data_IF_953725195808
#
_entry.id   IF_953725195808
#
_cell.length_a   1.000
_cell.length_b   1.000
_cell.length_c   1.000
_cell.angle_alpha   90.00
_cell.angle_beta   90.00
_cell.angle_gamma   90.00
#
_symmetry.space_group_name_H-M   'P 1'
#
loop_
_entity.id
_entity.type
_entity.pdbx_description
1 polymer ?
#
# COMPACT_ATOMS: atom_id res chain seq x y z
N UNK A 1 -43.17 -81.10 -65.86
CA UNK A 1 -43.76 -81.20 -64.20
C UNK A 1 -42.24 -80.94 -64.27
N UNK A 2 -42.28 -80.20 -63.70
CA UNK A 2 -40.66 -80.06 -62.74
C UNK A 2 -39.71 -80.30 -62.02
N UNK A 3 -37.98 -80.40 -62.03
CA UNK A 3 -36.89 -80.11 -61.00
C UNK A 3 -36.39 -79.03 -61.46
N UNK A 4 -35.98 -78.16 -60.51
CA UNK A 4 -35.42 -76.64 -60.47
C UNK A 4 -34.58 -76.70 -60.12
N UNK A 5 -33.02 -75.84 -60.35
CA UNK A 5 -31.94 -75.39 -60.14
C UNK A 5 -32.05 -74.81 -59.00
N UNK A 6 -30.71 -75.35 -57.73
CA UNK A 6 -30.37 -74.47 -57.41
C UNK A 6 -28.66 -74.81 -56.25
N UNK A 7 -27.77 -74.21 -56.46
CA UNK A 7 -27.09 -73.47 -55.67
C UNK A 7 -26.46 -74.13 -54.63
N UNK A 8 -24.86 -74.14 -54.87
CA UNK A 8 -24.14 -74.59 -53.97
C UNK A 8 -23.79 -72.88 -53.07
N UNK A 9 -24.13 -72.83 -52.27
CA UNK A 9 -24.15 -71.94 -50.92
C UNK A 9 -22.61 -72.17 -50.46
N UNK A 10 -21.81 -71.61 -51.22
CA UNK A 10 -19.93 -71.55 -50.40
C UNK A 10 -20.01 -70.01 -50.20
N UNK A 11 -20.43 -70.02 -48.78
CA UNK A 11 -20.53 -69.12 -47.34
C UNK A 11 -19.78 -69.88 -46.29
N UNK A 12 -18.46 -69.64 -46.48
CA UNK A 12 -17.60 -69.47 -45.16
C UNK A 12 -16.27 -69.15 -45.37
N UNK A 13 -15.85 -68.08 -46.14
CA UNK A 13 -14.06 -67.74 -45.78
C UNK A 13 -13.78 -66.10 -45.88
N UNK A 14 -14.83 -65.65 -45.50
CA UNK A 14 -14.69 -64.02 -45.57
C UNK A 14 -15.12 -63.24 -44.33
N UNK A 15 -14.92 -63.95 -43.16
CA UNK A 15 -14.97 -63.81 -41.82
C UNK A 15 -13.74 -63.48 -40.88
N UNK A 16 -12.78 -64.59 -40.76
CA UNK A 16 -11.29 -63.80 -40.10
C UNK A 16 -11.00 -62.07 -40.23
N UNK A 17 -10.60 -61.96 -41.86
CA UNK A 17 -9.78 -60.98 -42.01
C UNK A 17 -10.91 -59.78 -41.10
N UNK A 18 -12.30 -59.50 -41.22
CA UNK A 18 -12.77 -58.66 -40.39
C UNK A 18 -12.95 -58.52 -39.13
N UNK A 19 -12.56 -59.23 -38.44
CA UNK A 19 -12.60 -59.95 -36.86
C UNK A 19 -11.38 -59.79 -36.63
N UNK A 20 -10.16 -59.46 -36.99
CA UNK A 20 -8.98 -59.42 -37.25
C UNK A 20 -8.90 -57.72 -36.99
N UNK A 21 -9.31 -56.99 -38.02
CA UNK A 21 -9.33 -55.16 -38.39
C UNK A 21 -10.25 -55.01 -37.01
N UNK A 22 -11.55 -55.16 -36.77
CA UNK A 22 -12.03 -54.84 -35.74
C UNK A 22 -11.50 -55.21 -34.45
N UNK A 23 -10.91 -56.04 -33.90
CA UNK A 23 -9.95 -56.05 -33.15
C UNK A 23 -8.66 -55.26 -32.61
N UNK A 24 -7.93 -54.90 -33.80
CA UNK A 24 -6.79 -54.09 -33.69
C UNK A 24 -7.38 -52.38 -33.71
N UNK A 25 -8.77 -52.60 -34.30
CA UNK A 25 -9.28 -50.82 -34.14
C UNK A 25 -9.51 -50.50 -32.65
N UNK A 26 -10.36 -52.02 -31.99
CA UNK A 26 -10.57 -51.87 -30.48
C UNK A 26 -9.80 -51.61 -29.68
N UNK A 27 -7.94 -52.12 -30.32
CA UNK A 27 -7.19 -52.08 -29.16
C UNK A 27 -6.65 -50.47 -28.95
N UNK A 28 -6.26 -49.85 -30.74
CA UNK A 28 -6.05 -48.88 -30.78
C UNK A 28 -6.40 -47.56 -30.15
N UNK A 29 -8.00 -47.60 -30.29
CA UNK A 29 -8.67 -46.10 -29.73
C UNK A 29 -8.07 -46.59 -27.60
N UNK A 30 -7.72 -47.38 -26.91
CA UNK A 30 -7.49 -47.37 -25.53
C UNK A 30 -6.35 -46.64 -25.57
N UNK A 31 -5.32 -47.73 -26.29
CA UNK A 31 -3.98 -47.09 -26.61
C UNK A 31 -3.50 -45.83 -26.97
N UNK A 32 -4.11 -45.23 -28.11
CA UNK A 32 -4.43 -43.66 -27.89
C UNK A 32 -4.79 -42.61 -26.60
N UNK A 33 -5.81 -42.95 -26.07
CA UNK A 33 -6.74 -42.74 -24.95
C UNK A 33 -5.29 -42.15 -23.67
N UNK A 34 -4.59 -43.91 -23.70
CA UNK A 34 -3.16 -43.99 -22.71
C UNK A 34 -2.41 -42.68 -23.03
N UNK A 35 -2.01 -42.98 -24.27
CA UNK A 35 -0.92 -41.81 -24.15
C UNK A 35 -0.89 -40.68 -24.38
N UNK A 36 -2.30 -39.76 -24.20
CA UNK A 36 -3.27 -39.17 -24.23
C UNK A 36 -2.87 -38.45 -23.05
N UNK A 37 -3.29 -39.72 -22.03
CA UNK A 37 -3.23 -39.13 -20.57
C UNK A 37 -2.10 -38.95 -20.17
N UNK A 38 -0.89 -39.70 -20.62
CA UNK A 38 0.07 -39.73 -19.92
C UNK A 38 0.78 -37.90 -20.35
N UNK A 39 0.94 -38.10 -21.71
CA UNK A 39 1.20 -36.70 -22.02
C UNK A 39 0.53 -35.30 -21.32
N UNK A 40 -0.86 -35.71 -21.67
CA UNK A 40 -1.33 -34.30 -20.55
C UNK A 40 -1.15 -34.33 -19.06
N UNK A 41 -0.66 -35.40 -18.48
CA UNK A 41 -0.34 -35.74 -17.18
C UNK A 41 0.78 -35.30 -16.72
N UNK A 42 2.18 -35.43 -18.02
CA UNK A 42 3.40 -34.43 -17.78
C UNK A 42 3.44 -32.88 -17.98
N UNK A 43 2.79 -32.25 -18.81
CA UNK A 43 1.97 -30.81 -19.16
C UNK A 43 1.36 -30.27 -17.86
N UNK A 44 0.48 -31.06 -17.39
CA UNK A 44 -0.26 -30.35 -15.94
C UNK A 44 0.31 -30.13 -14.76
N UNK A 45 1.78 -31.15 -14.68
CA UNK A 45 2.61 -31.18 -13.66
C UNK A 45 3.51 -30.55 -13.93
N UNK A 46 3.95 -30.07 -14.71
CA UNK A 46 4.77 -29.15 -15.33
C UNK A 46 4.53 -27.66 -15.26
N UNK A 47 2.75 -27.08 -15.52
CA UNK A 47 2.28 -25.80 -15.81
C UNK A 47 2.11 -25.63 -14.11
N UNK A 48 1.32 -26.60 -12.76
CA UNK A 48 1.13 -26.83 -11.86
C UNK A 48 2.93 -25.78 -11.22
N UNK A 49 3.95 -26.95 -11.33
CA UNK A 49 5.31 -26.44 -11.01
C UNK A 49 5.33 -25.22 -11.09
N UNK A 50 5.81 -24.36 -12.60
CA UNK A 50 5.52 -23.04 -12.91
C UNK A 50 4.79 -21.99 -12.08
N UNK A 51 3.70 -22.60 -11.95
CA UNK A 51 2.41 -21.87 -11.46
C UNK A 51 3.01 -21.18 -9.89
N UNK A 52 3.35 -22.72 -9.36
CA UNK A 52 3.78 -22.56 -7.92
C UNK A 52 4.83 -21.40 -7.89
N UNK A 53 5.51 -21.77 -8.79
CA UNK A 53 6.71 -21.00 -8.40
C UNK A 53 6.86 -19.44 -8.55
N UNK A 54 6.19 -19.32 -9.86
CA UNK A 54 5.48 -17.79 -9.98
C UNK A 54 4.72 -17.38 -8.51
N UNK A 55 3.54 -18.17 -8.12
CA UNK A 55 2.93 -17.61 -7.34
C UNK A 55 3.95 -16.73 -5.64
N UNK A 56 4.86 -17.79 -5.76
CA UNK A 56 5.65 -17.99 -4.83
C UNK A 56 6.45 -16.36 -5.17
N UNK A 57 7.67 -16.09 -6.22
CA UNK A 57 7.73 -14.86 -6.62
C UNK A 57 7.05 -13.87 -6.33
N UNK A 58 5.65 -13.75 -6.62
CA UNK A 58 4.55 -12.71 -6.68
C UNK A 58 4.42 -12.51 -4.73
N UNK A 59 4.26 -13.40 -4.34
CA UNK A 59 4.46 -13.52 -2.35
C UNK A 59 5.12 -12.66 -1.89
N UNK A 60 6.81 -12.91 -2.43
CA UNK A 60 7.63 -12.48 -1.87
C UNK A 60 8.05 -10.84 -2.15
N UNK A 61 7.81 -10.92 -3.67
CA UNK A 61 7.95 -9.62 -4.23
C UNK A 61 7.07 -8.28 -3.69
N UNK A 62 5.82 -8.99 -3.36
CA UNK A 62 4.46 -8.29 -3.28
C UNK A 62 4.96 -8.08 -1.41
N UNK A 63 5.38 -8.98 -0.51
CA UNK A 63 5.41 -8.91 1.20
C UNK A 63 6.64 -7.47 1.15
N UNK A 64 7.66 -7.61 0.29
CA UNK A 64 8.88 -6.92 0.04
C UNK A 64 8.16 -5.29 -0.20
N UNK A 65 7.73 -5.15 -1.09
CA UNK A 65 6.30 -3.76 -1.15
C UNK A 65 5.76 -3.67 -0.23
N UNK A 66 5.21 -4.20 0.48
CA UNK A 66 4.05 -3.99 1.10
C UNK A 66 5.16 -3.60 2.78
N UNK A 67 6.55 -4.11 2.82
CA UNK A 67 7.04 -3.87 4.26
C UNK A 67 7.45 -2.17 3.55
N UNK A 68 8.02 -1.82 2.47
CA UNK A 68 8.68 -0.72 2.06
C UNK A 68 7.37 0.60 1.86
N UNK A 69 6.66 -0.08 1.47
CA UNK A 69 5.52 0.82 2.26
C UNK A 69 4.83 1.46 3.15
N UNK A 70 4.95 0.13 4.12
CA UNK A 70 4.85 0.48 5.51
C UNK A 70 5.44 1.12 6.69
N UNK A 71 7.24 1.43 5.93
CA UNK A 71 8.09 1.57 6.10
C UNK A 71 7.98 3.45 5.99
N UNK A 72 7.43 3.79 4.85
CA UNK A 72 7.50 5.12 4.55
C UNK A 72 6.17 5.50 5.00
N UNK A 73 4.86 5.16 5.16
CA UNK A 73 3.67 5.77 5.30
C UNK A 73 4.22 6.22 7.09
N UNK A 74 4.69 5.30 7.98
CA UNK A 74 5.09 5.95 9.26
C UNK A 74 6.51 6.85 9.05
N UNK A 75 7.28 6.81 8.00
CA UNK A 75 7.56 8.15 8.30
C UNK A 75 7.08 9.70 8.19
N UNK A 76 6.34 9.18 6.95
CA UNK A 76 5.59 10.61 6.65
C UNK A 76 4.18 10.62 7.83
N UNK A 77 3.83 9.81 8.39
CA UNK A 77 2.89 9.68 9.36
C UNK A 77 3.63 10.62 10.89
N UNK A 78 5.32 10.35 11.11
CA UNK A 78 6.11 11.17 12.04
C UNK A 78 6.15 12.31 11.70
N UNK A 79 6.44 12.81 10.42
CA UNK A 79 6.99 13.83 10.14
C UNK A 79 5.27 14.57 9.80
N UNK A 80 4.59 14.18 9.50
CA UNK A 80 2.96 15.17 9.67
C UNK A 80 2.84 15.32 10.77
N UNK A 81 2.54 14.33 12.29
CA UNK A 81 2.82 14.53 13.30
C UNK A 81 3.59 15.86 13.58
N UNK A 82 5.27 15.60 13.04
CA UNK A 82 6.01 16.91 13.91
C UNK A 82 5.47 17.77 13.22
N UNK A 83 5.34 18.24 12.45
CA UNK A 83 4.47 19.34 11.47
C UNK A 83 3.26 19.90 12.64
N UNK A 84 2.12 19.09 12.45
CA UNK A 84 1.26 19.66 13.33
C UNK A 84 1.50 20.09 14.67
N UNK A 85 2.17 18.94 15.65
CA UNK A 85 2.77 19.67 17.08
C UNK A 85 3.19 20.92 16.95
N UNK A 86 4.61 21.05 15.90
CA UNK A 86 4.90 23.06 15.69
C UNK A 86 4.04 24.03 15.71
N UNK A 87 3.05 23.56 14.85
CA UNK A 87 2.04 24.34 14.00
C UNK A 87 1.30 24.20 14.98
N UNK A 88 0.30 23.22 15.82
CA UNK A 88 -0.41 23.47 16.98
C UNK A 88 0.33 24.62 18.53
N UNK A 89 1.85 24.22 18.80
CA UNK A 89 2.53 25.18 19.38
C UNK A 89 2.80 26.04 19.34
N UNK A 90 2.96 26.85 18.06
CA UNK A 90 3.07 27.65 17.61
C UNK A 90 1.52 28.79 17.54
N UNK A 91 0.64 28.21 17.12
CA UNK A 91 -0.61 29.02 16.99
C UNK A 91 -1.11 29.06 18.71
N UNK A 92 -0.94 28.06 19.77
CA UNK A 92 -1.24 28.37 21.09
C UNK A 92 -0.82 29.71 21.60
N UNK A 93 0.62 29.81 21.02
CA UNK A 93 1.53 30.78 21.54
C UNK A 93 0.94 32.35 20.35
N UNK A 94 0.21 32.39 19.50
CA UNK A 94 -0.03 33.56 18.99
C UNK A 94 -1.28 34.05 19.84
N UNK A 95 -2.08 32.95 19.99
CA UNK A 95 -3.54 33.23 20.81
C UNK A 95 -3.31 33.87 22.11
N UNK A 96 -2.07 32.88 23.20
CA UNK A 96 -2.25 32.92 24.47
C UNK A 96 -1.88 34.75 24.35
N UNK A 97 -0.42 35.23 23.57
CA UNK A 97 0.16 36.30 23.73
C UNK A 97 -0.71 37.45 23.27
N UNK A 98 -1.62 37.23 22.05
CA UNK A 98 -2.95 38.08 21.40
C UNK A 98 -4.01 37.91 22.76
N UNK A 99 -4.37 37.05 23.44
CA UNK A 99 -5.09 37.33 24.51
C UNK A 99 -4.55 38.05 25.68
N UNK A 100 -3.27 38.57 25.71
CA UNK A 100 -2.57 39.27 26.99
C UNK A 100 -2.23 40.21 26.15
N UNK A 101 -2.14 40.87 25.16
CA UNK A 101 -2.33 42.03 24.51
C UNK A 101 -3.37 42.75 24.00
N UNK A 102 -4.62 42.03 23.75
CA UNK A 102 -5.97 42.68 23.50
C UNK A 102 -6.92 42.19 24.39
N UNK A 103 -7.26 41.68 25.06
CA UNK A 103 -7.95 41.15 26.04
C UNK A 103 -7.61 41.55 27.49
N UNK A 104 -8.02 43.48 27.36
CA UNK A 104 -8.47 43.50 28.64
C UNK A 104 -9.89 42.60 28.99
N UNK A 105 -9.48 41.95 30.27
CA UNK A 105 -10.88 41.30 30.56
C UNK A 105 -11.18 42.23 31.56
N UNK A 106 -12.07 42.88 31.71
CA UNK A 106 -12.71 43.85 32.78
C UNK A 106 -12.94 43.16 34.03
N UNK A 107 -12.96 41.46 34.09
CA UNK A 107 -12.70 40.40 35.36
C UNK A 107 -12.09 39.70 35.56
N UNK A 108 -10.89 39.58 34.86
CA UNK A 108 -9.59 39.25 35.29
C UNK A 108 -8.29 40.03 35.27
N UNK A 109 -8.22 40.28 36.23
CA UNK A 109 -6.59 40.84 37.04
C UNK A 109 -5.67 40.01 36.44
N UNK A 110 -5.39 39.56 35.20
CA UNK A 110 -3.87 38.48 35.06
C UNK A 110 -2.57 39.11 35.31
N UNK A 111 -3.01 40.56 35.17
CA UNK A 111 -1.23 41.86 35.32
C UNK A 111 -1.71 42.88 35.70
N UNK A 112 -1.11 43.40 36.90
CA UNK A 112 -1.67 44.67 37.07
C UNK A 112 -0.80 45.71 36.67
N UNK A 113 0.52 45.04 35.61
CA UNK A 113 1.12 45.95 35.28
C UNK A 113 1.60 46.32 33.52
N UNK A 114 2.04 47.09 32.75
CA UNK A 114 2.65 46.70 31.86
C UNK A 114 4.09 45.68 31.94
N UNK A 115 4.77 46.37 32.62
CA UNK A 115 6.17 45.24 32.98
C UNK A 115 5.49 43.77 33.20
N UNK A 116 4.86 43.71 33.50
CA UNK A 116 4.91 41.87 34.18
C UNK A 116 3.72 41.01 32.92
N UNK A 117 3.25 42.21 31.97
CA UNK A 117 2.74 41.19 30.72
C UNK A 117 4.26 41.24 29.81
N UNK A 118 4.73 42.29 29.53
CA UNK A 118 6.33 41.80 29.12
C UNK A 118 6.54 40.64 29.43
N UNK A 119 7.12 40.66 30.69
CA UNK A 119 7.66 39.16 31.13
C UNK A 119 7.15 38.47 31.34
N UNK A 120 5.78 37.71 31.48
CA UNK A 120 5.16 37.15 30.89
C UNK A 120 4.84 36.48 29.33
N UNK A 121 5.36 37.57 28.49
CA UNK A 121 5.51 37.34 27.24
C UNK A 121 6.85 36.56 26.29
N UNK A 122 8.04 37.27 27.17
CA UNK A 122 9.28 37.02 27.16
C UNK A 122 9.56 35.57 27.46
N UNK A 123 9.14 35.34 29.13
CA UNK A 123 8.58 33.98 29.50
C UNK A 123 8.57 32.97 28.59
N UNK A 124 7.37 32.89 27.95
CA UNK A 124 6.23 32.31 27.23
C UNK A 124 7.20 31.96 25.98
N UNK A 125 7.80 33.15 25.68
CA UNK A 125 8.43 33.10 24.06
C UNK A 125 9.71 32.16 23.90
N UNK A 126 10.58 32.24 25.22
CA UNK A 126 11.73 31.38 25.74
C UNK A 126 11.33 30.10 25.70
N UNK A 127 10.04 29.53 26.72
CA UNK A 127 9.66 28.35 26.59
C UNK A 127 9.29 27.97 25.06
N UNK A 128 8.59 28.56 24.51
CA UNK A 128 7.35 28.09 23.44
C UNK A 128 8.89 27.98 22.04
N UNK A 129 9.91 28.74 22.21
CA UNK A 129 11.02 28.59 21.04
C UNK A 129 12.17 27.56 21.36
N UNK A 130 11.73 26.27 22.62
CA UNK A 130 12.35 25.90 22.93
C UNK A 130 12.04 24.38 22.63
N UNK A 131 10.65 24.10 21.76
CA UNK A 131 10.10 23.51 21.31
C UNK A 131 9.39 23.61 19.80
N UNK A 132 9.94 24.67 19.49
CA UNK A 132 9.55 24.43 18.24
C UNK A 132 11.24 24.35 17.29
N UNK A 133 10.49 23.99 15.83
CA UNK A 133 12.13 23.57 15.04
C UNK A 133 12.75 25.08 14.82
N UNK A 134 13.55 24.72 13.94
CA UNK A 134 14.07 25.77 13.34
C UNK A 134 13.51 26.75 12.40
N UNK A 135 12.63 26.21 11.77
CA UNK A 135 11.95 27.49 11.14
C UNK A 135 10.41 27.66 11.65
N UNK A 136 9.89 26.95 12.46
CA UNK A 136 8.88 27.86 13.42
C UNK A 136 9.09 28.62 14.07
N UNK A 137 10.70 28.52 14.57
CA UNK A 137 11.55 29.73 15.06
C UNK A 137 11.68 31.08 14.85
N UNK A 138 11.94 30.60 13.43
CA UNK A 138 12.06 32.24 12.44
C UNK A 138 10.68 32.59 12.03
N UNK A 139 9.84 32.36 12.52
CA UNK A 139 8.08 32.66 12.07
C UNK A 139 8.27 33.13 13.14
N UNK A 140 8.13 32.61 14.54
CA UNK A 140 8.31 33.27 16.01
C UNK A 140 9.11 34.41 15.84
N UNK A 141 10.11 34.75 15.62
CA UNK A 141 11.19 35.66 15.86
C UNK A 141 10.82 37.41 15.00
N UNK A 142 10.04 36.40 13.29
CA UNK A 142 9.63 37.28 12.54
C UNK A 142 8.44 37.99 13.38
N UNK A 143 7.43 37.37 13.83
CA UNK A 143 6.00 37.79 14.99
C UNK A 143 6.88 38.77 15.62
N UNK A 144 7.79 38.58 16.34
CA UNK A 144 8.29 39.25 18.01
C UNK A 144 8.85 40.82 17.25
N UNK A 145 9.07 41.01 15.99
CA UNK A 145 9.75 41.75 15.38
C UNK A 145 8.24 42.68 14.52
N UNK A 146 7.54 42.09 14.43
CA UNK A 146 6.40 42.79 13.58
C UNK A 146 5.43 43.25 14.60
N UNK A 147 5.56 42.55 15.57
CA UNK A 147 4.55 43.09 16.39
C UNK A 147 5.04 44.19 17.51
N UNK A 148 6.69 44.94 17.31
CA UNK A 148 7.66 45.18 18.38
C UNK A 148 7.34 44.73 19.26
N UNK A 149 7.14 43.20 20.10
CA UNK A 149 7.63 42.66 21.29
C UNK A 149 9.30 43.12 21.19
N UNK A 150 9.91 43.10 20.51
CA UNK A 150 11.12 42.89 20.59
C UNK A 150 11.81 44.26 20.10
N UNK A 151 12.69 44.82 20.27
CA UNK A 151 13.28 46.23 19.48
C UNK A 151 14.03 45.78 18.38
N UNK A 152 13.55 45.79 17.19
CA UNK A 152 14.51 45.88 15.95
C UNK A 152 15.52 46.34 15.78
N UNK A 153 16.56 45.55 16.20
CA UNK A 153 18.21 46.31 16.15
C UNK A 153 18.94 46.98 14.74
N UNK A 154 17.76 46.80 13.79
CA UNK A 154 18.60 47.11 12.70
C UNK A 154 18.18 48.92 12.75
N UNK A 155 17.60 49.72 13.72
CA UNK A 155 17.46 51.20 13.73
C UNK A 155 18.47 51.97 14.27
N UNK A 156 20.01 51.55 14.10
CA UNK A 156 21.25 52.81 14.36
C UNK A 156 21.34 53.44 12.65
N UNK A 157 20.69 54.65 12.55
CA UNK A 157 20.80 55.45 11.78
C UNK A 157 20.21 56.62 12.56
#
# INVERSE_FOLDING_TARGET
MPDDTRSEGSRNIRRPCILWIKLILSASIPLLITIFTVVTYIQQKDISERNRQQDLQIASLTREKDIDLAEKQREEDQRLANELHYQNVFQNYIDDVTNVLYKHQPNEALFINEEERFFYIGRKTIITSRQLNSDYRKQLLSFLIVTQLVPNSKKSN
#
